data_IF_181099477380
#
_entry.id   IF_181099477380
#
_cell.length_a   1.000
_cell.length_b   1.000
_cell.length_c   1.000
_cell.angle_alpha   90.00
_cell.angle_beta   90.00
_cell.angle_gamma   90.00
#
_symmetry.space_group_name_H-M   'P 1'
#
loop_
_entity.id
_entity.type
_entity.pdbx_description
1 polymer ?
#
# COMPACT_ATOMS: atom_id res chain seq x y z
N UNK A 1 -10.82 13.51 -25.32
CA UNK A 1 -11.09 12.85 -26.38
C UNK A 1 -10.95 11.62 -26.93
N UNK A 2 -11.53 10.45 -27.46
CA UNK A 2 -11.10 9.28 -27.46
C UNK A 2 -10.86 9.25 -29.15
N UNK A 3 -9.87 8.96 -29.71
CA UNK A 3 -9.86 8.74 -31.29
C UNK A 3 -9.74 7.26 -31.53
N UNK A 4 -10.66 6.98 -32.36
CA UNK A 4 -10.21 5.18 -31.85
C UNK A 4 -9.88 4.77 -33.47
N UNK A 5 -8.38 5.38 -33.78
CA UNK A 5 -7.64 5.29 -34.96
C UNK A 5 -6.23 4.97 -34.62
N UNK A 6 -5.23 4.37 -34.86
CA UNK A 6 -3.62 4.67 -34.82
C UNK A 6 -3.11 5.31 -35.33
N UNK A 7 -2.78 6.50 -34.89
CA UNK A 7 -2.07 8.03 -34.90
C UNK A 7 -0.77 8.34 -35.31
N UNK A 8 0.02 7.74 -34.44
CA UNK A 8 1.44 7.06 -34.40
C UNK A 8 1.75 6.19 -33.83
N UNK A 9 3.13 5.68 -33.99
CA UNK A 9 3.79 4.29 -33.45
C UNK A 9 4.84 5.13 -32.76
N UNK A 10 5.08 4.24 -31.23
CA UNK A 10 6.12 5.10 -30.22
C UNK A 10 7.05 3.50 -30.74
N UNK A 11 8.42 3.67 -30.59
CA UNK A 11 9.32 2.70 -30.46
C UNK A 11 10.08 3.03 -28.97
N UNK A 12 10.09 2.28 -28.34
CA UNK A 12 10.93 2.30 -27.07
C UNK A 12 12.21 2.11 -27.25
N UNK A 13 13.26 2.60 -26.75
CA UNK A 13 14.48 2.93 -26.79
C UNK A 13 15.10 2.60 -25.16
N UNK A 14 13.99 2.45 -24.15
CA UNK A 14 14.51 2.22 -22.79
C UNK A 14 14.72 0.99 -21.95
N UNK A 15 16.11 0.46 -22.22
CA UNK A 15 16.35 -0.68 -21.95
C UNK A 15 16.28 -1.23 -20.20
N UNK A 16 15.97 0.05 -20.07
CA UNK A 16 15.88 -0.39 -17.86
C UNK A 16 14.92 -1.64 -17.82
N UNK A 17 15.06 -2.13 -16.70
CA UNK A 17 14.52 -3.29 -16.28
C UNK A 17 13.22 -2.74 -15.86
N UNK A 18 11.99 -3.29 -15.59
CA UNK A 18 10.76 -2.56 -15.31
C UNK A 18 10.63 -2.40 -14.01
N UNK A 19 11.46 -3.21 -12.95
CA UNK A 19 11.42 -2.47 -11.57
C UNK A 19 12.52 -1.43 -11.68
N UNK A 20 12.99 -0.38 -12.13
CA UNK A 20 13.85 0.78 -12.78
C UNK A 20 12.98 1.52 -13.11
N UNK A 21 12.14 1.64 -13.84
CA UNK A 21 11.12 2.16 -15.02
C UNK A 21 9.94 2.62 -14.06
N UNK A 22 9.32 1.81 -12.65
CA UNK A 22 8.45 2.00 -12.05
C UNK A 22 8.57 3.14 -11.63
N UNK A 23 9.70 3.94 -10.59
CA UNK A 23 9.69 4.76 -10.07
C UNK A 23 9.90 6.02 -10.43
N UNK A 24 10.16 6.23 -12.10
CA UNK A 24 9.99 7.51 -12.56
C UNK A 24 9.07 8.59 -12.90
N UNK A 25 8.06 8.01 -11.80
CA UNK A 25 6.61 8.99 -11.86
C UNK A 25 6.98 9.75 -10.46
N UNK A 26 7.86 9.11 -9.47
CA UNK A 26 8.01 10.15 -8.13
C UNK A 26 10.06 10.32 -8.28
N UNK A 27 10.58 10.27 -9.44
CA UNK A 27 11.69 10.78 -9.56
C UNK A 27 12.28 12.20 -9.45
N UNK A 28 13.15 12.98 -8.96
CA UNK A 28 12.19 14.66 -8.17
C UNK A 28 12.80 15.21 -9.36
N UNK A 29 13.48 14.83 -10.81
CA UNK A 29 13.90 15.17 -11.90
C UNK A 29 12.43 15.46 -12.51
N UNK A 30 11.77 14.64 -12.34
CA UNK A 30 10.44 14.82 -13.45
C UNK A 30 9.45 15.67 -12.43
N UNK A 31 9.79 16.00 -11.47
CA UNK A 31 8.41 17.02 -10.82
C UNK A 31 7.28 18.01 -11.15
N UNK A 32 8.38 18.86 -12.26
CA UNK A 32 7.42 20.06 -13.46
C UNK A 32 6.68 19.11 -13.71
N UNK A 33 6.98 18.13 -14.48
CA UNK A 33 6.10 17.35 -15.51
C UNK A 33 4.83 16.91 -14.22
N UNK A 34 5.26 16.19 -13.33
CA UNK A 34 4.31 15.86 -12.59
C UNK A 34 3.03 16.58 -12.18
N UNK A 35 3.68 18.21 -11.64
CA UNK A 35 2.58 18.90 -11.67
C UNK A 35 1.28 19.43 -12.52
N UNK A 36 2.20 19.39 -14.13
CA UNK A 36 1.31 20.00 -14.93
C UNK A 36 0.48 18.69 -15.73
N UNK A 37 0.83 17.59 -15.46
CA UNK A 37 -0.16 16.06 -15.35
C UNK A 37 -1.16 16.01 -14.70
N UNK A 38 -0.86 16.61 -13.08
CA UNK A 38 -1.76 16.82 -12.00
C UNK A 38 -2.64 17.91 -12.06
N UNK A 39 -2.27 19.08 -12.78
CA UNK A 39 -3.52 20.13 -13.01
C UNK A 39 -4.34 19.52 -14.13
N UNK A 40 -3.54 19.30 -15.40
CA UNK A 40 -4.87 18.06 -16.39
C UNK A 40 -5.91 17.23 -15.93
N UNK A 41 -4.98 16.51 -14.65
CA UNK A 41 -6.01 15.03 -14.39
C UNK A 41 -6.94 16.22 -13.72
N UNK A 42 -6.72 16.90 -12.80
CA UNK A 42 -7.97 17.58 -11.73
C UNK A 42 -8.89 18.73 -12.50
N UNK A 43 -8.43 19.23 -13.85
CA UNK A 43 -9.62 20.06 -14.39
C UNK A 43 -10.69 18.98 -15.63
N UNK A 44 -9.81 17.73 -16.08
CA UNK A 44 -10.53 16.95 -16.27
C UNK A 44 -11.77 16.24 -15.19
N UNK A 45 -10.87 16.17 -14.07
CA UNK A 45 -12.58 15.31 -13.31
C UNK A 45 -13.17 16.52 -12.80
N UNK A 46 -12.98 17.94 -12.73
CA UNK A 46 -13.92 19.00 -12.54
C UNK A 46 -14.95 18.70 -13.73
N UNK A 47 -14.43 18.51 -14.91
CA UNK A 47 -15.42 18.50 -16.13
C UNK A 47 -16.02 17.50 -16.25
N UNK A 48 -15.74 16.14 -15.87
CA UNK A 48 -16.69 15.30 -15.96
C UNK A 48 -17.69 14.88 -14.75
N UNK A 49 -17.32 15.45 -13.37
CA UNK A 49 -17.91 15.46 -12.03
C UNK A 49 -17.43 14.35 -11.32
N UNK A 50 -15.92 14.10 -11.83
CA UNK A 50 -15.43 12.87 -10.50
C UNK A 50 -14.14 13.87 -9.50
N UNK A 51 -14.38 15.26 -9.65
CA UNK A 51 -13.43 15.87 -8.44
C UNK A 51 -14.02 15.77 -7.47
N UNK A 52 -13.35 15.37 -6.24
CA UNK A 52 -13.48 15.44 -5.20
C UNK A 52 -12.73 16.70 -4.28
N UNK A 53 -13.77 17.60 -3.32
CA UNK A 53 -13.34 18.35 -2.67
C UNK A 53 -12.23 17.77 -1.40
N UNK A 54 -11.28 18.74 -0.71
CA UNK A 54 -10.37 18.28 0.26
C UNK A 54 -11.81 17.87 1.52
N UNK A 55 -12.19 17.65 1.19
CA UNK A 55 -13.62 17.39 2.36
C UNK A 55 -13.75 15.87 3.01
N UNK A 56 -13.23 15.62 4.58
CA UNK A 56 -12.83 14.18 4.48
C UNK A 56 -14.26 13.85 5.75
N UNK A 57 -14.72 12.48 5.83
CA UNK A 57 -15.64 11.80 7.09
C UNK A 57 -14.39 11.63 8.33
N UNK A 58 -14.58 12.52 9.10
CA UNK A 58 -14.34 12.30 10.28
C UNK A 58 -13.94 10.53 10.75
N UNK A 59 -12.98 10.22 11.93
CA UNK A 59 -12.80 8.89 12.25
C UNK A 59 -12.85 9.24 13.62
N UNK A 60 -14.26 8.37 14.14
CA UNK A 60 -14.47 7.94 15.28
C UNK A 60 -13.48 6.78 16.22
N UNK A 61 -12.11 6.70 16.70
CA UNK A 61 -11.13 5.52 17.28
C UNK A 61 -11.39 5.05 18.45
N UNK A 62 -13.01 5.56 19.12
CA UNK A 62 -13.49 4.73 20.31
C UNK A 62 -14.30 3.45 19.49
N UNK A 63 -14.90 3.58 18.52
CA UNK A 63 -15.01 1.84 18.00
C UNK A 63 -14.72 0.85 18.01
N UNK A 64 -15.21 0.01 18.57
CA UNK A 64 -14.55 -1.42 18.76
C UNK A 64 -13.93 -1.71 19.59
N UNK A 65 -13.49 -2.94 20.69
CA UNK A 65 -12.68 -3.34 21.82
C UNK A 65 -11.50 -4.14 20.90
N UNK A 66 -10.40 -4.13 21.11
CA UNK A 66 -9.59 -4.25 20.44
C UNK A 66 -8.35 -4.77 21.71
N UNK A 67 -7.63 -5.55 21.94
CA UNK A 67 -7.12 -6.15 22.32
C UNK A 67 -5.60 -5.86 22.13
N UNK A 68 -5.42 -5.74 21.22
CA UNK A 68 -3.85 -4.98 20.11
C UNK A 68 -4.37 -3.15 19.96
N UNK A 69 -3.34 -2.49 20.01
CA UNK A 69 -3.50 -1.43 19.51
C UNK A 69 -3.54 -1.46 18.00
N UNK A 70 -2.26 -2.01 17.69
CA UNK A 70 -1.62 -2.22 16.36
C UNK A 70 -1.53 -3.98 15.99
N UNK A 71 -1.65 -4.21 14.77
CA UNK A 71 -1.20 -5.57 14.19
C UNK A 71 -0.27 -5.45 13.27
N UNK A 72 0.88 -6.17 12.79
CA UNK A 72 1.98 -5.86 11.67
C UNK A 72 1.76 -7.64 10.86
N UNK A 73 0.81 -7.20 9.35
CA UNK A 73 0.56 -8.05 8.89
C UNK A 73 1.48 -8.40 7.71
N UNK A 74 2.03 -9.85 7.95
CA UNK A 74 2.97 -10.48 6.86
C UNK A 74 2.35 -11.15 6.26
N UNK A 75 1.78 -11.27 4.92
CA UNK A 75 1.57 -12.28 3.97
C UNK A 75 3.23 -13.02 3.29
N UNK A 76 3.35 -14.25 3.05
CA UNK A 76 4.50 -14.65 2.69
C UNK A 76 3.97 -15.66 2.00
N UNK A 77 4.73 -15.84 0.76
CA UNK A 77 5.18 -17.54 0.70
C UNK A 77 6.75 -17.22 -0.18
N UNK A 78 7.46 -18.45 0.18
CA UNK A 78 8.81 -18.52 -0.23
C UNK A 78 9.66 -17.64 -0.04
N UNK A 79 9.99 -17.34 0.92
CA UNK A 79 10.83 -15.88 1.08
C UNK A 79 11.87 -16.47 2.89
N UNK A 80 12.23 -17.76 2.39
CA UNK A 80 13.21 -18.33 3.41
C UNK A 80 14.62 -17.52 3.77
N UNK A 81 15.02 -16.51 3.14
CA UNK A 81 16.24 -15.59 3.25
C UNK A 81 15.73 -14.53 3.91
N UNK A 82 14.67 -13.72 4.08
CA UNK A 82 14.08 -12.38 4.35
C UNK A 82 13.04 -12.73 5.65
N UNK A 83 12.43 -13.32 5.51
CA UNK A 83 11.38 -14.22 6.31
C UNK A 83 12.05 -13.62 8.16
N UNK A 84 13.32 -14.20 8.33
CA UNK A 84 13.68 -13.77 9.45
C UNK A 84 14.36 -12.52 9.86
N UNK A 85 14.55 -11.64 8.84
CA UNK A 85 14.92 -10.02 9.58
C UNK A 85 13.65 -9.32 9.40
N UNK A 86 12.47 -9.82 8.45
CA UNK A 86 11.34 -9.00 8.35
C UNK A 86 10.60 -9.24 10.04
N UNK A 87 10.62 -10.74 10.17
CA UNK A 87 9.88 -11.22 11.83
C UNK A 87 10.67 -10.03 12.65
N UNK A 88 12.29 -10.26 12.78
CA UNK A 88 12.77 -9.48 13.97
C UNK A 88 12.77 -7.58 14.10
N UNK A 89 12.91 -7.58 12.83
CA UNK A 89 12.34 -5.99 12.93
C UNK A 89 10.90 -5.76 13.06
N UNK A 90 10.18 -6.38 13.26
CA UNK A 90 8.98 -6.80 13.88
C UNK A 90 8.88 -6.58 15.30
N UNK A 91 9.41 -7.60 15.98
CA UNK A 91 9.65 -7.93 17.77
C UNK A 91 10.64 -7.11 18.03
N UNK A 92 11.17 -6.13 17.59
CA UNK A 92 12.28 -5.30 18.37
C UNK A 92 11.43 -4.23 18.14
N UNK A 93 9.83 -3.66 17.86
CA UNK A 93 9.81 -2.83 17.95
C UNK A 93 9.28 -2.07 19.25
N UNK A 94 9.36 -0.87 19.94
CA UNK A 94 9.25 -0.11 21.10
C UNK A 94 8.22 0.20 21.26
N UNK A 95 7.16 0.32 21.78
CA UNK A 95 5.60 0.73 21.98
C UNK A 95 5.37 1.04 23.38
N UNK A 96 4.31 1.94 23.78
CA UNK A 96 3.86 2.07 24.93
C UNK A 96 2.15 1.40 24.80
N UNK A 97 2.35 0.59 23.95
CA UNK A 97 1.28 -0.16 23.28
C UNK A 97 0.77 -1.29 23.14
N UNK A 98 0.06 -2.55 23.38
CA UNK A 98 -0.10 -3.77 22.85
C UNK A 98 0.12 -3.58 21.54
N UNK A 99 0.81 -4.77 20.92
CA UNK A 99 0.68 -5.26 19.05
C UNK A 99 1.15 -6.31 19.43
N UNK A 100 0.78 -7.14 18.45
CA UNK A 100 0.98 -8.29 17.60
C UNK A 100 1.64 -8.66 16.13
N UNK A 101 2.05 -9.66 15.58
CA UNK A 101 2.40 -9.92 14.78
C UNK A 101 1.73 -11.02 13.89
N UNK A 102 1.02 -10.77 12.86
CA UNK A 102 0.09 -11.87 12.14
C UNK A 102 0.67 -11.91 10.98
N UNK A 103 1.78 -13.35 10.68
CA UNK A 103 2.12 -13.99 9.49
C UNK A 103 1.11 -14.99 8.80
N UNK A 104 0.89 -14.50 7.45
CA UNK A 104 -0.28 -15.40 6.82
C UNK A 104 0.83 -15.83 5.61
N UNK A 105 1.45 -17.41 6.00
CA UNK A 105 1.84 -18.65 5.50
C UNK A 105 0.79 -18.87 4.44
N UNK A 106 1.32 -18.71 2.88
CA UNK A 106 0.60 -18.77 1.77
C UNK A 106 1.31 -20.12 0.86
N UNK A 107 1.22 -21.53 1.46
CA UNK A 107 1.64 -22.37 1.72
C UNK A 107 3.12 -22.41 1.05
N UNK A 108 4.38 -22.13 1.73
CA UNK A 108 5.61 -21.64 1.63
C UNK A 108 6.09 -23.47 1.24
N UNK A 109 7.10 -23.72 0.65
CA UNK A 109 7.59 -24.71 0.14
C UNK A 109 9.45 -24.58 0.06
N UNK A 110 9.96 -24.21 0.83
CA UNK A 110 11.53 -23.40 0.47
C UNK A 110 11.91 -23.47 2.14
N UNK A 111 10.79 -24.00 2.92
CA UNK A 111 11.86 -23.84 4.67
C UNK A 111 11.51 -22.52 5.02
N UNK A 112 10.43 -21.77 4.28
CA UNK A 112 10.30 -20.47 5.02
C UNK A 112 9.56 -20.86 6.39
N UNK A 113 8.09 -21.68 6.26
CA UNK A 113 7.45 -22.07 7.39
C UNK A 113 8.42 -22.45 8.71
N UNK A 114 9.44 -23.17 8.03
CA UNK A 114 10.20 -23.89 9.53
C UNK A 114 11.07 -22.01 9.94
N UNK A 115 11.37 -21.67 9.33
CA UNK A 115 11.87 -20.80 9.96
C UNK A 115 11.02 -19.20 10.35
N UNK A 116 9.57 -19.58 10.42
CA UNK A 116 8.80 -18.65 11.14
C UNK A 116 8.85 -19.36 12.47
N UNK A 117 8.44 -20.89 12.42
CA UNK A 117 8.64 -21.68 14.11
C UNK A 117 9.41 -21.18 14.55
N UNK A 118 10.77 -20.46 14.26
CA UNK A 118 11.68 -20.68 15.36
C UNK A 118 11.40 -18.82 16.08
N UNK A 119 10.32 -18.47 15.87
CA UNK A 119 9.93 -17.32 16.87
C UNK A 119 8.15 -18.07 17.60
N UNK A 120 7.99 -19.09 17.62
CA UNK A 120 6.98 -19.34 17.98
C UNK A 120 7.03 -19.28 19.26
N UNK A 121 7.67 -18.94 20.21
CA UNK A 121 7.76 -18.90 21.53
C UNK A 121 7.26 -17.23 21.97
N UNK A 122 7.76 -16.50 20.96
CA UNK A 122 6.83 -15.06 21.15
C UNK A 122 5.74 -15.27 21.21
N UNK A 123 5.04 -14.43 21.99
CA UNK A 123 2.94 -14.57 22.29
C UNK A 123 2.68 -13.61 21.93
N UNK A 124 3.49 -12.71 21.12
CA UNK A 124 3.29 -11.48 20.15
C UNK A 124 2.47 -12.23 18.98
N UNK A 125 3.61 -13.55 18.44
CA UNK A 125 3.31 -14.06 16.72
C UNK A 125 2.36 -14.72 16.61
N UNK A 126 1.41 -14.54 15.85
CA UNK A 126 0.43 -15.44 15.41
C UNK A 126 0.87 -16.45 13.65
N UNK A 127 1.06 -16.91 13.88
CA UNK A 127 1.15 -17.76 12.43
C UNK A 127 0.06 -18.53 12.24
N UNK A 128 0.05 -18.41 10.70
CA UNK A 128 -1.11 -18.58 9.84
C UNK A 128 -1.16 -19.76 8.44
N UNK A 129 -1.36 -20.52 8.36
CA UNK A 129 -1.76 -21.39 7.23
C UNK A 129 -2.73 -21.76 6.57
N UNK A 130 -3.28 -20.65 5.48
CA UNK A 130 -4.71 -21.06 4.89
C UNK A 130 -4.84 -22.48 4.84
N UNK A 131 -6.15 -22.37 4.68
CA UNK A 131 -6.75 -24.18 4.34
C UNK A 131 -6.79 -24.04 3.00
N UNK A 132 -7.12 -22.95 2.25
CA UNK A 132 -7.50 -22.82 0.87
C UNK A 132 -6.21 -22.33 0.27
N UNK A 133 -6.37 -22.63 -1.08
CA UNK A 133 -4.82 -22.63 -1.65
C UNK A 133 -4.77 -21.48 -3.10
N UNK A 134 -5.97 -20.74 -3.11
CA UNK A 134 -6.38 -19.39 -3.89
C UNK A 134 -5.93 -18.42 -3.67
N UNK A 135 -4.93 -17.88 -2.27
CA UNK A 135 -5.51 -16.65 -1.99
C UNK A 135 -4.11 -15.78 -2.77
N UNK A 136 -4.13 -14.18 -3.10
CA UNK A 136 -3.32 -14.04 -3.97
C UNK A 136 -3.05 -13.14 -2.49
N UNK A 137 -2.09 -11.84 -2.13
CA UNK A 137 -1.79 -10.85 -1.16
C UNK A 137 -2.59 -10.50 -0.40
N UNK A 138 -3.23 -10.28 -1.52
CA UNK A 138 -4.84 -9.21 -1.12
C UNK A 138 -5.74 -10.15 0.32
N UNK A 139 -5.77 -11.78 -0.31
CA UNK A 139 -6.51 -12.76 0.44
C UNK A 139 -5.85 -12.97 1.55
N UNK A 140 -4.96 -12.83 1.49
CA UNK A 140 -4.13 -13.18 2.70
C UNK A 140 -4.12 -11.85 4.02
N UNK A 141 -3.79 -10.74 3.66
CA UNK A 141 -4.41 -9.88 3.90
C UNK A 141 -5.70 -9.55 4.41
N UNK A 142 -6.72 -10.32 3.80
CA UNK A 142 -8.11 -9.96 4.67
C UNK A 142 -8.04 -11.16 5.48
N UNK A 143 -7.34 -12.36 5.41
CA UNK A 143 -7.58 -13.44 6.54
C UNK A 143 -6.88 -12.81 7.78
N UNK A 144 -5.78 -12.20 7.95
CA UNK A 144 -5.08 -11.51 9.03
C UNK A 144 -5.36 -10.89 9.94
N UNK A 145 -6.34 -9.13 8.70
CA UNK A 145 -7.41 -8.23 9.26
C UNK A 145 -8.63 -8.88 10.15
N UNK A 146 -8.94 -10.28 9.61
CA UNK A 146 -10.19 -10.71 10.16
C UNK A 146 -10.18 -11.71 11.47
N UNK A 147 -8.60 -11.32 11.37
CA UNK A 147 -8.59 -12.47 12.68
C UNK A 147 -8.51 -12.05 13.58
N UNK A 148 -9.54 -12.54 14.76
CA UNK A 148 -10.26 -12.16 16.06
C UNK A 148 -8.95 -11.28 16.83
N UNK A 149 -7.52 -11.60 16.93
CA UNK A 149 -6.89 -10.45 17.70
C UNK A 149 -5.97 -9.56 16.74
N UNK A 150 -6.48 -9.31 15.69
CA UNK A 150 -6.29 -7.85 14.54
C UNK A 150 -6.45 -6.89 15.56
N UNK A 151 -5.32 -6.01 15.89
CA UNK A 151 -4.94 -4.68 16.49
C UNK A 151 -6.28 -3.61 16.04
N UNK A 152 -6.74 -2.74 16.80
CA UNK A 152 -6.98 -1.45 16.01
C UNK A 152 -6.46 -0.92 14.67
N UNK A 153 -5.36 -1.33 14.64
CA UNK A 153 -4.59 -0.70 13.38
C UNK A 153 -3.78 -1.76 12.86
N UNK A 154 -4.00 -1.74 11.35
CA UNK A 154 -3.49 -2.96 10.76
C UNK A 154 -2.10 -2.19 10.16
N UNK A 155 -1.03 -2.74 10.01
CA UNK A 155 0.34 -1.79 9.51
C UNK A 155 1.49 -3.33 8.97
N UNK A 156 1.42 -2.82 7.37
CA UNK A 156 2.26 -3.47 6.63
C UNK A 156 3.44 -3.97 6.83
N UNK A 157 3.99 -4.89 6.68
CA UNK A 157 5.53 -5.48 6.22
C UNK A 157 5.27 -6.48 5.10
N UNK A 158 6.20 -6.08 4.13
CA UNK A 158 6.27 -7.19 3.16
C UNK A 158 7.28 -8.03 3.57
N UNK A 159 7.36 -9.07 3.33
CA UNK A 159 8.35 -10.55 3.85
C UNK A 159 10.05 -10.49 3.60
N UNK A 160 9.79 -9.22 2.93
CA UNK A 160 11.49 -9.34 1.95
C UNK A 160 12.09 -7.97 2.59
N UNK A 161 11.09 -7.11 2.97
CA UNK A 161 11.82 -5.98 3.55
C UNK A 161 12.07 -5.81 5.12
N UNK A 162 11.96 -4.65 5.61
CA UNK A 162 12.07 -4.27 7.57
C UNK A 162 12.03 -3.03 7.74
N UNK A 163 11.45 -3.42 8.61
CA UNK A 163 11.15 -1.93 9.88
C UNK A 163 12.26 -0.77 9.62
N UNK A 164 12.78 0.41 9.66
CA UNK A 164 13.64 1.25 9.75
C UNK A 164 14.77 1.18 11.26
N UNK A 165 13.84 1.20 11.98
CA UNK A 165 14.03 0.93 13.59
C UNK A 165 12.87 0.61 14.53
N UNK A 166 13.53 0.70 15.66
CA UNK A 166 12.55 0.35 16.70
C UNK A 166 11.15 1.40 17.39
N UNK A 167 11.26 2.34 16.45
CA UNK A 167 9.76 3.20 16.60
C UNK A 167 8.80 3.21 15.46
N UNK A 168 9.29 2.47 13.99
CA UNK A 168 8.65 2.75 13.27
C UNK A 168 7.44 2.46 13.20
N UNK A 169 6.70 1.42 14.19
CA UNK A 169 5.28 1.06 14.49
C UNK A 169 4.73 1.92 15.75
N UNK A 170 5.43 2.82 16.74
CA UNK A 170 4.63 3.49 17.07
C UNK A 170 4.20 5.28 16.35
N UNK A 171 5.60 5.37 15.30
CA UNK A 171 5.23 6.49 14.41
C UNK A 171 4.03 6.36 13.58
N UNK A 172 3.96 4.91 13.11
CA UNK A 172 2.67 5.09 11.83
C UNK A 172 1.50 5.14 12.76
N UNK A 173 1.37 4.71 14.22
CA UNK A 173 0.18 4.90 14.65
C UNK A 173 0.03 5.98 15.44
N UNK A 174 0.60 6.91 16.05
CA UNK A 174 0.39 8.12 16.04
C UNK A 174 -0.05 8.77 15.03
N UNK A 175 0.77 8.73 13.82
CA UNK A 175 -0.09 9.18 12.85
C UNK A 175 -1.77 9.37 12.31
N UNK A 176 -2.01 8.08 12.52
CA UNK A 176 -3.78 8.24 12.61
C UNK A 176 -4.14 9.23 13.74
N UNK A 177 -3.99 9.24 14.73
CA UNK A 177 -3.81 9.90 15.64
C UNK A 177 -4.58 11.55 16.01
N UNK A 178 -3.25 11.98 15.23
CA UNK A 178 -2.41 13.09 15.03
C UNK A 178 -3.44 13.98 14.10
N UNK A 179 -3.63 13.05 12.55
CA UNK A 179 -4.52 13.40 11.15
C UNK A 179 -5.73 12.76 11.34
N UNK A 180 -6.14 12.29 11.91
CA UNK A 180 -7.39 11.82 11.82
C UNK A 180 -7.99 10.85 10.77
N UNK A 181 -7.37 10.43 10.02
CA UNK A 181 -7.11 9.10 9.23
C UNK A 181 -7.73 7.98 8.85
N UNK A 182 -8.07 7.54 7.95
CA UNK A 182 -8.50 5.99 8.11
C UNK A 182 -7.43 5.10 7.33
N UNK A 183 -6.25 6.07 6.70
CA UNK A 183 -4.89 5.27 6.19
C UNK A 183 -3.68 5.77 6.24
N UNK A 184 -3.01 5.36 7.02
CA UNK A 184 -1.34 5.87 6.83
C UNK A 184 -0.63 5.69 6.03
N UNK A 185 -0.21 6.38 5.11
CA UNK A 185 1.06 5.77 4.08
C UNK A 185 2.30 6.64 4.27
N UNK A 186 3.78 5.49 4.47
CA UNK A 186 4.74 6.07 5.13
C UNK A 186 5.77 6.51 3.77
N UNK A 187 6.99 6.70 4.22
CA UNK A 187 8.51 7.07 3.70
C UNK A 187 9.20 5.53 3.81
N UNK A 188 9.45 5.09 2.53
CA UNK A 188 10.71 4.18 2.21
C UNK A 188 12.14 4.68 1.79
N UNK A 189 13.30 3.65 2.18
CA UNK A 189 14.53 4.23 1.83
C UNK A 189 14.57 2.45 0.44
N UNK A 190 15.06 2.73 -0.61
CA UNK A 190 15.40 1.24 -1.38
C UNK A 190 16.60 1.59 -1.07
N UNK A 191 16.98 0.26 -0.77
CA UNK A 191 18.09 -0.78 -0.32
C UNK A 191 18.78 -1.57 -0.78
N UNK A 192 19.88 -1.95 -0.89
CA UNK A 192 20.42 -3.29 -1.14
C UNK A 192 20.29 -4.05 0.01
N UNK A 193 20.36 -5.57 0.13
CA UNK A 193 20.37 -6.63 1.12
C UNK A 193 21.72 -6.09 2.14
N UNK A 194 22.31 -5.28 1.98
CA UNK A 194 23.51 -4.51 3.18
C UNK A 194 22.69 -3.08 3.67
N UNK A 195 21.39 -3.02 3.44
CA UNK A 195 21.18 -1.45 3.51
C UNK A 195 21.55 -0.42 3.36
N UNK A 196 22.11 -0.39 2.37
CA UNK A 196 22.85 0.77 1.39
C UNK A 196 21.45 1.20 0.61
N UNK A 197 21.71 2.72 0.80
CA UNK A 197 20.66 3.24 -0.09
C UNK A 197 21.52 2.53 -1.80
N UNK A 198 20.37 2.58 -2.32
CA UNK A 198 19.95 2.91 -3.58
C UNK A 198 19.39 3.31 -4.69
N UNK A 199 19.36 3.90 -5.68
CA UNK A 199 18.37 4.35 -6.58
C UNK A 199 17.01 3.90 -6.75
N UNK A 200 15.98 4.84 -6.62
CA UNK A 200 15.86 6.62 -6.18
C UNK A 200 16.38 7.02 -4.88
N UNK A 201 16.59 6.07 -4.47
CA UNK A 201 16.93 6.68 -2.82
C UNK A 201 15.66 6.87 -1.81
N UNK A 202 14.93 7.55 -1.75
CA UNK A 202 14.15 8.02 -0.54
C UNK A 202 12.46 7.89 -1.29
N UNK A 203 11.47 7.33 -1.61
CA UNK A 203 10.37 7.53 -1.50
C UNK A 203 9.27 8.15 -0.73
N UNK A 204 9.25 9.39 -0.86
CA UNK A 204 8.38 10.31 0.18
C UNK A 204 6.89 10.39 -0.10
N UNK A 205 6.34 10.23 -1.25
CA UNK A 205 4.93 10.63 -1.88
C UNK A 205 4.89 12.05 -1.61
N UNK A 206 5.79 13.19 -1.59
CA UNK A 206 5.01 14.67 -1.26
C UNK A 206 4.42 15.48 -2.05
N UNK A 207 4.08 14.09 -3.68
CA UNK A 207 3.07 14.86 -4.57
C UNK A 207 1.71 14.53 -3.73
N UNK A 208 1.80 13.78 -2.99
CA UNK A 208 0.26 13.65 -2.38
C UNK A 208 0.28 14.29 -1.22
N UNK A 209 -0.34 15.31 -1.04
CA UNK A 209 -1.37 16.68 -0.08
C UNK A 209 -2.46 16.22 0.28
N UNK A 210 -2.87 16.62 1.60
CA UNK A 210 -3.82 16.46 2.36
C UNK A 210 -5.34 17.28 0.95
N UNK A 211 -4.77 18.24 0.20
CA UNK A 211 -5.21 19.07 -0.81
C UNK A 211 -5.72 18.47 -1.94
N UNK A 212 -4.94 17.61 -2.24
CA UNK A 212 -5.09 17.28 -3.74
C UNK A 212 -5.10 15.80 -3.69
N UNK A 213 -4.58 15.40 -2.65
CA UNK A 213 -4.35 13.69 -2.91
C UNK A 213 -5.01 12.76 -3.21
N UNK A 214 -6.05 12.78 -2.64
CA UNK A 214 -7.81 12.39 -2.96
C UNK A 214 -7.81 12.32 -4.96
N UNK A 215 -7.73 13.26 -5.81
CA UNK A 215 -8.09 13.58 -6.85
C UNK A 215 -6.26 13.05 -8.17
N UNK A 216 -5.39 12.91 -6.94
CA UNK A 216 -3.91 12.52 -7.81
C UNK A 216 -3.73 11.53 -7.64
N UNK A 217 -4.29 10.30 -6.38
CA UNK A 217 -4.33 9.21 -6.22
C UNK A 217 -4.83 8.52 -7.73
N UNK A 218 -5.83 9.03 -8.40
CA UNK A 218 -5.98 8.21 -10.12
C UNK A 218 -5.12 8.47 -11.14
N UNK A 219 -4.18 9.55 -10.59
CA UNK A 219 -2.81 9.40 -12.13
C UNK A 219 -1.99 9.08 -11.42
N UNK A 220 -1.05 8.95 -10.06
CA UNK A 220 -0.02 7.83 -9.23
C UNK A 220 -0.17 6.74 -9.79
N UNK A 221 0.83 5.77 -9.94
CA UNK A 221 1.76 4.57 -10.20
C UNK A 221 0.34 3.77 -8.91
N UNK A 222 0.62 4.25 -7.62
CA UNK A 222 0.93 3.39 -6.37
C UNK A 222 0.69 3.91 -4.86
N UNK A 223 0.87 3.83 -3.96
CA UNK A 223 0.59 4.33 -2.68
C UNK A 223 2.00 3.15 -1.87
N UNK A 224 3.08 3.65 -1.76
CA UNK A 224 4.00 3.29 -1.35
C UNK A 224 4.05 2.64 0.27
N UNK A 225 5.25 2.15 0.26
CA UNK A 225 5.09 1.37 1.53
C UNK A 225 5.67 2.15 2.90
N UNK A 226 5.55 1.87 4.10
CA UNK A 226 4.07 1.04 4.74
C UNK A 226 3.25 1.69 4.76
N UNK A 227 2.15 0.83 4.60
CA UNK A 227 0.78 0.98 4.50
C UNK A 227 0.50 0.86 6.24
N UNK A 228 -0.78 1.69 6.54
CA UNK A 228 -1.73 1.38 7.73
C UNK A 228 -2.95 1.58 7.46
N UNK A 229 -3.59 0.73 8.38
CA UNK A 229 -5.07 0.96 7.78
C UNK A 229 -5.81 0.57 9.42
N UNK A 230 -7.16 1.84 9.59
CA UNK A 230 -7.86 1.58 10.58
C UNK A 230 -8.96 0.42 10.23
N UNK A 231 -8.46 -0.49 11.22
CA UNK A 231 -9.06 -2.46 11.25
C UNK A 231 -10.29 -2.19 10.82
N UNK A 232 -11.26 -1.58 11.40
CA UNK A 232 -12.59 -1.39 11.47
C UNK A 232 -13.30 -1.00 9.72
N UNK A 233 -12.89 0.40 9.39
CA UNK A 233 -12.65 0.45 7.79
C UNK A 233 -12.42 -0.38 6.82
N UNK A 234 -11.27 -0.94 7.26
CA UNK A 234 -10.71 -2.04 6.42
C UNK A 234 -11.37 -3.30 6.29
N UNK A 235 -11.60 -3.41 7.16
CA UNK A 235 -12.56 -5.10 7.67
C UNK A 235 -14.09 -4.65 6.84
N UNK A 236 -14.89 -3.95 6.44
CA UNK A 236 -15.85 -3.45 5.74
C UNK A 236 -15.32 -3.13 4.32
N UNK A 237 -14.10 -2.31 4.02
CA UNK A 237 -13.88 -2.10 2.36
C UNK A 237 -13.22 -3.61 1.72
N UNK A 238 -12.54 -4.52 2.95
CA UNK A 238 -12.30 -5.72 2.27
C UNK A 238 -10.45 -4.78 1.05
N UNK A 239 -9.95 -6.06 1.23
CA UNK A 239 -8.81 -6.10 -0.23
C UNK A 239 -9.01 -7.23 -1.29
N UNK A 240 -9.02 -6.63 -2.13
CA UNK A 240 -9.28 -7.63 -3.13
C UNK A 240 -8.68 -8.58 -3.02
N UNK A 241 -9.08 -9.94 -3.83
CA UNK A 241 -8.23 -11.06 -3.84
C UNK A 241 -7.30 -11.20 -4.80
N UNK A 242 -6.06 -10.73 -5.18
CA UNK A 242 -5.28 -10.35 -6.00
C UNK A 242 -3.59 -10.44 -5.20
N UNK A 243 -2.85 -10.56 -6.57
CA UNK A 243 -1.10 -10.08 -5.82
C UNK A 243 -0.58 -9.51 -6.10
N UNK A 244 -1.75 -8.22 -7.20
CA UNK A 244 -0.86 -7.14 -8.13
C UNK A 244 -2.23 -6.09 -7.55
N UNK A 245 -1.63 -4.66 -7.04
CA UNK A 245 -2.76 -3.45 -7.50
C UNK A 245 -4.17 -3.71 -5.93
N UNK A 246 -4.00 -4.61 -5.18
CA UNK A 246 -4.83 -4.68 -4.15
C UNK A 246 -4.55 -3.59 -3.67
N UNK A 247 -3.90 -2.76 -3.14
CA UNK A 247 -3.02 -1.48 -2.13
C UNK A 247 -3.57 -0.64 -2.93
N UNK A 248 -3.50 -0.43 -4.01
CA UNK A 248 -3.68 0.82 -4.99
C UNK A 248 -5.41 1.04 -4.99
N UNK A 249 -5.64 -0.33 -5.04
CA UNK A 249 -7.81 -0.42 -5.24
C UNK A 249 -8.21 0.40 -3.74
N UNK A 250 -7.24 -0.11 -2.74
CA UNK A 250 -7.52 0.13 -1.44
C UNK A 250 -7.33 1.47 -1.00
N UNK A 251 -5.84 2.27 -1.58
CA UNK A 251 -5.39 3.79 -1.87
C UNK A 251 -6.80 4.59 -2.18
N UNK A 252 -7.02 4.20 -3.53
CA UNK A 252 -8.81 5.03 -4.24
C UNK A 252 -9.81 4.75 -3.09
N UNK A 253 -10.08 3.48 -3.33
CA UNK A 253 -11.54 3.96 -2.16
C UNK A 253 -11.21 4.53 -0.51
N UNK A 254 -10.09 4.24 -0.05
CA UNK A 254 -10.22 4.98 1.16
C UNK A 254 -10.10 6.41 1.11
N UNK A 255 -9.62 7.02 0.01
CA UNK A 255 -9.45 8.49 -0.28
C UNK A 255 -10.70 8.96 -1.03
N UNK A 256 -11.78 7.95 -1.61
CA UNK A 256 -13.36 8.77 -1.65
C UNK A 256 -13.81 9.44 -0.61
N UNK A 257 -13.43 8.62 0.72
CA UNK A 257 -14.42 9.26 1.89
C UNK A 257 -13.23 9.63 2.75
N UNK A 258 -12.13 9.67 3.23
CA UNK A 258 -11.05 9.08 4.61
C UNK A 258 -9.89 10.16 3.96
N UNK A 259 -9.19 11.35 5.06
CA UNK A 259 -8.43 11.23 4.75
C UNK A 259 -7.10 9.93 5.11
N UNK A 260 -5.95 10.28 3.57
CA UNK A 260 -4.89 9.77 4.05
C UNK A 260 -3.49 9.89 4.80
N UNK A 261 -3.58 9.30 5.76
CA UNK A 261 -2.60 10.46 6.62
C UNK A 261 -1.09 10.03 6.10
N UNK A 262 -0.03 10.58 6.46
CA UNK A 262 1.64 10.88 5.95
C UNK A 262 2.35 10.85 6.87
N UNK A 263 3.16 9.61 6.82
CA UNK A 263 4.67 9.79 7.44
C UNK A 263 5.76 10.13 6.64
N UNK A 264 6.49 11.84 6.39
CA UNK A 264 7.62 11.84 5.77
C UNK A 264 8.59 11.36 6.18
N UNK A 265 8.92 10.87 7.56
CA UNK A 265 10.31 10.08 7.86
C UNK A 265 10.40 8.81 7.68
N UNK A 266 11.68 8.09 6.88
CA UNK A 266 12.14 6.87 6.67
C UNK A 266 11.58 6.51 7.65
N UNK A 267 10.63 5.46 7.54
CA UNK A 267 10.19 4.01 8.30
C UNK A 267 10.04 3.00 7.87
N UNK A 268 11.00 2.53 6.58
CA UNK A 268 10.67 1.29 5.96
C UNK A 268 11.86 1.37 4.80
N UNK A 269 12.55 0.17 5.27
CA UNK A 269 13.81 -0.33 4.27
C UNK A 269 13.01 -1.00 2.85
N UNK A 270 13.02 -0.71 1.90
CA UNK A 270 12.47 -1.73 0.91
C UNK A 270 14.01 -2.31 -0.23
N UNK A 271 14.15 -3.33 0.33
CA UNK A 271 15.08 -3.87 -0.50
C UNK A 271 15.03 -4.87 -1.85
N UNK A 272 15.63 -4.17 -2.39
CA UNK A 272 15.91 -4.47 -4.05
C UNK A 272 16.78 -6.29 -4.49
N UNK A 273 16.07 -6.97 -4.84
CA UNK A 273 16.83 -7.93 -5.68
C UNK A 273 16.28 -8.83 -6.86
N UNK A 274 16.69 -9.58 -7.30
CA UNK A 274 16.24 -10.13 -8.48
C UNK A 274 14.54 -11.03 -8.41
N UNK A 275 14.73 -11.28 -7.01
CA UNK A 275 13.35 -12.09 -7.10
C UNK A 275 11.95 -11.05 -6.67
N UNK A 276 12.36 -10.06 -6.02
CA UNK A 276 11.29 -9.05 -6.06
C UNK A 276 10.28 -9.40 -7.46
N UNK A 277 8.71 -9.49 -6.94
CA UNK A 277 8.31 -9.29 -7.88
C UNK A 277 7.47 -8.63 -9.19
N UNK A 278 8.52 -7.39 -9.11
CA UNK A 278 8.74 -6.67 -10.01
C UNK A 278 9.54 -6.13 -11.19
N UNK A 279 10.64 -7.00 -10.21
CA UNK A 279 11.84 -6.85 -10.81
C UNK A 279 12.04 -6.78 -12.49
N UNK A 280 11.36 -7.84 -13.03
CA UNK A 280 11.52 -8.12 -14.35
C UNK A 280 10.45 -8.94 -14.55
N UNK A 281 9.14 -8.28 -15.24
CA UNK A 281 8.22 -7.98 -15.87
C UNK A 281 8.37 -8.77 -17.26
N UNK A 282 7.67 -9.54 -18.11
CA UNK A 282 7.15 -9.19 -19.39
C UNK A 282 6.52 -8.76 -19.55
N UNK A 283 6.79 -8.25 -21.14
CA UNK A 283 5.13 -7.04 -21.52
C UNK A 283 3.67 -7.51 -21.45
N UNK A 284 3.71 -8.45 -22.16
CA UNK A 284 2.44 -9.28 -21.56
C UNK A 284 1.63 -8.67 -20.37
N UNK A 285 3.02 -9.47 -19.09
CA UNK A 285 2.54 -9.69 -17.60
C UNK A 285 2.06 -8.44 -17.23
N UNK A 286 3.30 -7.44 -17.94
CA UNK A 286 2.79 -5.76 -17.21
C UNK A 286 2.22 -5.09 -18.21
N UNK A 287 1.38 -5.43 -19.10
CA UNK A 287 0.24 -4.80 -19.74
C UNK A 287 -0.71 -5.74 -19.29
N UNK A 288 -0.59 -6.60 -18.65
CA UNK A 288 -2.02 -7.41 -18.05
C UNK A 288 -2.92 -6.51 -16.53
N UNK A 289 -0.90 -6.05 -15.72
CA UNK A 289 -1.27 -4.73 -14.25
C UNK A 289 -2.03 -3.64 -14.91
N UNK A 290 -1.31 -3.82 -15.79
CA UNK A 290 -2.02 -1.72 -16.28
C UNK A 290 -3.17 -1.50 -16.86
N UNK A 291 -3.82 -2.45 -17.50
CA UNK A 291 -5.06 -2.99 -17.60
C UNK A 291 -5.92 -3.30 -16.01
N UNK A 292 -5.30 -3.82 -15.39
CA UNK A 292 -6.21 -3.70 -14.32
C UNK A 292 -6.19 -2.72 -13.14
N UNK A 293 -5.39 -1.92 -13.12
CA UNK A 293 -5.46 -0.42 -12.90
C UNK A 293 -5.78 0.22 -13.61
N UNK A 294 -6.13 0.54 -14.87
CA UNK A 294 -7.22 1.21 -15.57
C UNK A 294 -8.16 1.08 -15.36
N UNK A 295 -8.96 -0.45 -15.17
CA UNK A 295 -9.99 -1.32 -14.78
C UNK A 295 -10.50 -0.71 -13.39
N UNK A 296 -9.49 -0.60 -12.38
CA UNK A 296 -10.01 0.19 -11.04
C UNK A 296 -9.77 2.00 -11.19
N UNK A 297 -9.02 1.99 -11.31
CA UNK A 297 -9.12 3.70 -11.76
C UNK A 297 -11.10 4.03 -12.48
N UNK A 298 -11.45 3.31 -12.99
CA UNK A 298 -12.35 3.22 -14.15
C UNK A 298 -14.04 3.63 -13.08
N UNK A 299 -13.62 2.09 -12.19
CA UNK A 299 -14.77 2.38 -11.27
C UNK A 299 -14.52 3.28 -10.07
N UNK A 300 -13.41 3.51 -9.67
CA UNK A 300 -13.29 4.97 -8.63
C UNK A 300 -13.72 5.40 -9.06
N UNK A 301 -13.29 6.52 -10.30
CA UNK A 301 -14.27 7.34 -11.43
C UNK A 301 -15.51 7.61 -11.50
N UNK A 302 -16.37 6.15 -11.60
CA UNK A 302 -17.56 5.68 -11.86
C UNK A 302 -18.29 6.35 -10.42
N UNK A 303 -17.70 5.06 -8.77
CA UNK A 303 -18.11 5.64 -8.22
C UNK A 303 -18.19 7.04 -7.35
N UNK A 304 -17.22 7.85 -7.69
CA UNK A 304 -17.04 9.10 -7.46
C UNK A 304 -18.17 10.42 -8.33
N UNK A 305 -18.24 9.87 -9.52
CA UNK A 305 -19.31 10.54 -10.26
C UNK A 305 -20.80 10.13 -9.40
N UNK A 306 -20.93 8.99 -9.74
CA UNK A 306 -22.34 8.66 -8.94
C UNK A 306 -22.72 9.49 -7.23
N UNK A 307 -21.18 9.37 -6.44
CA UNK A 307 -21.63 10.19 -4.84
C UNK A 307 -21.46 11.64 -5.40
N UNK A 308 -20.88 12.07 -6.17
CA UNK A 308 -21.16 14.16 -6.77
C UNK A 308 -22.77 14.30 -7.17
N UNK A 309 -23.15 13.20 -7.85
CA UNK A 309 -24.65 13.14 -8.15
C UNK A 309 -25.93 13.04 -7.03
N UNK A 310 -25.30 12.09 -6.16
CA UNK A 310 -26.49 12.18 -5.30
C UNK A 310 -25.98 13.27 -4.00
N UNK A 311 -24.95 13.70 -3.83
CA UNK A 311 -25.02 15.09 -2.81
C UNK A 311 -25.91 16.20 -3.39
N UNK A 312 -25.14 16.61 -4.83
CA UNK A 312 -25.93 17.59 -5.47
C UNK A 312 -27.97 17.46 -5.19
N UNK A 313 -28.42 16.28 -5.14
CA UNK A 313 -29.84 16.45 -5.18
C UNK A 313 -30.63 15.80 -3.88
N UNK A 314 -29.33 16.35 -2.13
CA UNK A 314 -29.49 16.60 -1.34
C UNK A 314 -29.49 18.06 -1.12
N UNK A 315 -29.11 18.81 -1.83
CA UNK A 315 -28.82 20.20 -1.25
C UNK A 315 -30.35 20.77 -2.56
#
# INVERSE_FOLDING_TARGET
VHINEYLYSEVENDTRKSGEKIFDYVDPKNRDRQIEMEQACTEHLKEIGGYLAPEFKKIEFSAGNFEYEASVIIPVRNRIRTIRDAIKSVLMQKTDFKYNLIIIDNHSTDGTTEAIDEFKDDERLIHIIPERSDLGIGGCWNMGVQHPKCGKFAVQLDSDDVYKDENTLAIMVRAFYEQNCAMVVGTYMMTDFNMNMIAPGIIDHKEWTPANGRNNALRINGLGAPRAFYTPVLREVKVPNTSYGEDYALGLNFSRQYQIGRVYDVVYLCRRWDDNSDASLDIVKMNGHNLYKDRIRTWELQARIEMNKKNETKH
#
